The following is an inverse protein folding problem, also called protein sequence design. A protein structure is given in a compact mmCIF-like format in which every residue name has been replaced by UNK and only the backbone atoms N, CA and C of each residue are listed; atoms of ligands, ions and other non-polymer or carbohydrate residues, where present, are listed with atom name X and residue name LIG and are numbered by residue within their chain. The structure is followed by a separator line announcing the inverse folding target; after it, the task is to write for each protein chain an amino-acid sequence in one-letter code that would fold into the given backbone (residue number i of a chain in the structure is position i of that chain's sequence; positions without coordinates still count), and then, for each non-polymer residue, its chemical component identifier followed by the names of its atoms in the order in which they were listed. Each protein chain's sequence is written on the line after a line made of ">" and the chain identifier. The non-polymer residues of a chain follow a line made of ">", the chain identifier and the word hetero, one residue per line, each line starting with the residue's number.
data_IF_224093311491
#
_entry.id   IF_224093311491
#
_cell.length_a   1.000
_cell.length_b   1.000
_cell.length_c   1.000
_cell.angle_alpha   90.00
_cell.angle_beta   90.00
_cell.angle_gamma   90.00
#
_symmetry.space_group_name_H-M   'P 1'
#
loop_
_entity.id
_entity.type
_entity.pdbx_description
1 polymer ?
#
# COMPACT_ATOMS: atom_id res chain seq x y z
N UNK A 1 4.41 11.01 23.24
CA UNK A 1 4.41 10.42 21.95
C UNK A 1 3.06 9.45 21.99
N UNK A 2 2.66 8.99 22.77
CA UNK A 2 1.49 8.44 22.73
C UNK A 2 -0.29 9.35 22.07
N UNK A 3 0.46 10.41 22.53
CA UNK A 3 -0.71 11.40 22.09
C UNK A 3 -1.09 11.69 20.24
N UNK A 4 0.19 11.76 20.43
CA UNK A 4 0.39 11.91 18.35
C UNK A 4 -0.09 10.42 17.78
N UNK A 5 0.26 9.52 17.97
CA UNK A 5 -0.01 8.11 17.52
C UNK A 5 -1.48 8.14 18.04
N UNK A 6 -2.31 8.47 19.08
CA UNK A 6 -3.90 8.44 18.97
C UNK A 6 -4.45 9.52 18.17
N UNK A 7 -3.87 10.27 17.72
CA UNK A 7 -4.26 11.54 16.78
C UNK A 7 -4.89 10.71 15.61
N UNK A 8 -3.80 9.80 15.27
CA UNK A 8 -3.57 9.11 13.66
C UNK A 8 -4.27 8.12 13.48
N UNK A 9 -4.52 7.60 14.55
CA UNK A 9 -5.19 6.33 14.92
C UNK A 9 -6.84 7.13 14.57
N UNK A 10 -7.29 8.26 15.45
CA UNK A 10 -8.35 8.68 15.68
C UNK A 10 -8.97 8.85 13.88
N UNK A 11 -7.77 9.93 13.28
CA UNK A 11 -8.02 10.33 12.22
C UNK A 11 -8.06 9.48 10.63
N UNK A 12 -7.34 8.06 10.87
CA UNK A 12 -7.71 7.03 10.37
C UNK A 12 -9.37 6.42 10.42
N UNK A 13 -9.58 6.43 11.49
CA UNK A 13 -10.58 5.78 11.85
C UNK A 13 -12.09 6.79 11.54
N UNK A 14 -11.80 8.12 11.32
CA UNK A 14 -12.98 8.38 11.10
C UNK A 14 -13.26 8.91 9.65
N UNK A 15 -12.79 8.83 8.73
CA UNK A 15 -12.69 8.57 7.25
C UNK A 15 -11.61 8.33 6.53
N UNK A 16 -11.48 7.09 5.90
CA UNK A 16 -10.85 6.42 4.80
C UNK A 16 -10.57 7.57 4.28
N UNK A 17 -8.87 7.94 4.37
CA UNK A 17 -8.28 8.76 3.37
C UNK A 17 -6.59 8.52 4.01
N UNK A 18 -5.28 9.57 3.07
CA UNK A 18 -4.07 10.04 3.34
C UNK A 18 -4.02 10.84 4.60
N UNK A 19 -4.42 10.22 5.91
CA UNK A 19 -4.19 11.48 7.32
C UNK A 19 -2.55 12.24 7.05
N UNK A 20 -1.91 11.15 7.46
CA UNK A 20 -0.30 11.93 7.10
C UNK A 20 -0.14 12.64 5.87
N UNK A 21 -0.33 11.97 5.15
CA UNK A 21 0.08 13.21 3.50
C UNK A 21 -0.38 14.33 3.28
N UNK A 22 -1.59 13.94 3.97
CA UNK A 22 -2.54 15.84 4.18
C UNK A 22 -1.95 16.43 5.22
N UNK A 23 -1.91 15.87 6.27
CA UNK A 23 -1.44 16.58 7.71
C UNK A 23 0.35 17.76 7.20
N UNK A 24 0.60 16.41 6.17
CA UNK A 24 2.48 16.84 5.91
C UNK A 24 2.02 18.06 5.13
N UNK A 25 1.32 18.29 4.13
CA UNK A 25 0.78 18.95 2.95
C UNK A 25 0.38 20.14 3.48
N UNK A 26 -0.24 19.96 4.35
CA UNK A 26 -1.36 21.01 5.00
C UNK A 26 -0.33 22.52 5.96
N UNK A 27 0.44 21.68 6.68
CA UNK A 27 1.47 21.94 6.94
C UNK A 27 3.01 22.67 6.63
N UNK A 28 2.95 22.57 4.99
CA UNK A 28 4.18 22.96 3.99
C UNK A 28 5.29 22.22 4.62
N UNK A 29 5.31 20.95 5.64
CA UNK A 29 6.50 19.89 6.33
C UNK A 29 7.42 19.42 4.89
N UNK A 30 6.73 19.29 3.54
CA UNK A 30 7.93 19.35 2.29
C UNK A 30 9.13 20.14 2.33
N UNK A 31 10.03 19.29 1.62
CA UNK A 31 11.55 20.45 1.29
C UNK A 31 10.67 20.46 0.01
N UNK A 32 11.13 22.16 0.34
CA UNK A 32 11.06 23.04 -0.92
C UNK A 32 11.88 22.90 -2.01
N UNK A 33 12.98 22.38 -2.06
CA UNK A 33 14.13 22.04 -2.58
C UNK A 33 13.88 20.56 -3.78
N UNK A 34 12.77 19.59 -2.87
CA UNK A 34 12.25 18.16 -3.32
C UNK A 34 11.08 18.79 -4.57
N UNK A 35 10.03 19.96 -4.58
CA UNK A 35 8.89 19.90 -4.94
C UNK A 35 7.98 18.80 -5.09
N UNK A 36 7.90 18.30 -3.33
CA UNK A 36 6.94 16.89 -3.57
C UNK A 36 5.95 17.29 -3.14
N UNK A 37 4.66 16.44 -4.15
CA UNK A 37 3.48 16.44 -3.63
C UNK A 37 2.38 15.62 -3.77
N UNK A 38 1.43 15.38 -2.96
CA UNK A 38 1.32 14.12 -2.61
C UNK A 38 -0.31 13.85 -3.60
N UNK A 39 -0.66 13.13 -4.01
CA UNK A 39 -2.06 12.85 -4.56
C UNK A 39 -3.10 13.08 -4.32
N UNK A 40 -4.19 13.88 -4.32
CA UNK A 40 -4.91 14.32 -3.80
C UNK A 40 -6.14 13.25 -3.35
N UNK A 41 -6.36 12.99 -2.33
CA UNK A 41 -7.54 11.88 -2.23
C UNK A 41 -8.02 11.23 -3.44
N UNK A 42 -9.20 12.33 -3.34
CA UNK A 42 -10.11 11.86 -4.51
C UNK A 42 -9.53 11.28 -5.60
N UNK A 43 -7.88 11.98 -6.99
CA UNK A 43 -7.79 11.46 -7.44
C UNK A 43 -7.31 10.21 -7.39
N UNK A 44 -7.26 9.74 -6.01
CA UNK A 44 -6.23 8.17 -5.59
C UNK A 44 -8.01 7.38 -5.57
N UNK A 45 -8.75 7.85 -4.86
CA UNK A 45 -10.12 7.06 -5.18
C UNK A 45 -10.58 6.36 -6.48
N UNK A 46 -10.47 7.72 -7.57
CA UNK A 46 -11.22 7.70 -9.18
C UNK A 46 -10.11 6.27 -9.71
N UNK A 47 -8.71 6.57 -9.31
CA UNK A 47 -7.90 5.51 -10.32
C UNK A 47 -7.84 4.18 -9.63
N UNK A 48 -8.40 4.37 -8.23
CA UNK A 48 -8.21 2.57 -7.43
C UNK A 48 -9.74 2.10 -8.03
N UNK A 49 -10.94 2.82 -8.08
CA UNK A 49 -12.34 2.53 -8.42
C UNK A 49 -12.02 2.24 -10.40
N UNK A 50 -11.26 2.85 -11.15
CA UNK A 50 -10.89 2.18 -12.41
C UNK A 50 -10.12 0.87 -12.54
N UNK A 51 -8.92 0.98 -11.95
CA UNK A 51 -8.25 0.20 -11.82
C UNK A 51 -8.81 -1.60 -11.13
N UNK A 52 -9.19 -1.49 -9.96
CA UNK A 52 -9.99 -2.37 -9.47
C UNK A 52 -11.11 -2.95 -10.60
N UNK A 53 -11.95 -2.49 -11.29
CA UNK A 53 -12.94 -3.31 -12.62
C UNK A 53 -13.71 -3.95 -11.66
N UNK A 54 -13.77 -5.19 -12.42
CA UNK A 54 -14.40 -6.12 -11.21
C UNK A 54 -13.94 -7.45 -10.31
N UNK A 55 -14.19 -7.00 -9.47
CA UNK A 55 -13.49 -7.97 -8.03
C UNK A 55 -13.74 -9.33 -8.10
N UNK A 56 -15.50 -9.72 -8.61
CA UNK A 56 -15.61 -10.94 -8.63
C UNK A 56 -14.81 -11.55 -10.10
N UNK A 57 -14.40 -11.52 -11.23
CA UNK A 57 -13.56 -11.77 -12.42
C UNK A 57 -11.71 -12.23 -11.68
N UNK A 58 -11.54 -10.95 -10.99
CA UNK A 58 -10.78 -10.95 -10.16
C UNK A 58 -10.15 -12.17 -9.54
N UNK A 59 -10.82 -12.60 -8.15
CA UNK A 59 -10.71 -13.07 -7.43
C UNK A 59 -10.86 -14.97 -7.29
N UNK A 60 -11.58 -14.99 -8.66
CA UNK A 60 -12.73 -15.95 -9.25
C UNK A 60 -11.68 -17.68 -8.83
N UNK A 61 -10.33 -17.24 -9.63
CA UNK A 61 -9.06 -18.16 -9.39
C UNK A 61 -7.97 -17.82 -8.61
N UNK A 62 -8.06 -16.11 -8.55
CA UNK A 62 -7.13 -16.18 -7.28
C UNK A 62 -6.89 -15.46 -6.43
N UNK A 63 -6.22 -16.40 -4.42
CA UNK A 63 -6.92 -15.70 -3.56
C UNK A 63 -6.51 -14.38 -3.09
N UNK A 64 -5.71 -13.78 -4.01
CA UNK A 64 -5.46 -12.40 -3.52
C UNK A 64 -4.79 -11.66 -4.76
N UNK A 65 -4.16 -10.50 -4.51
CA UNK A 65 -3.38 -9.78 -5.95
C UNK A 65 -2.20 -9.39 -4.92
N UNK A 66 -1.35 -8.85 -5.77
CA UNK A 66 -0.29 -7.73 -5.14
C UNK A 66 -0.52 -6.53 -6.03
N UNK A 67 -0.47 -5.12 -5.01
CA UNK A 67 -0.09 -4.06 -6.00
C UNK A 67 1.25 -3.42 -5.58
N UNK A 68 2.05 -3.08 -6.62
CA UNK A 68 3.05 -2.54 -6.81
C UNK A 68 3.08 -0.70 -6.57
N UNK A 69 3.56 0.03 -5.95
CA UNK A 69 3.70 1.58 -5.90
C UNK A 69 5.12 2.24 -6.16
N UNK A 70 5.71 2.28 -7.11
CA UNK A 70 7.57 2.35 -7.06
C UNK A 70 7.61 3.89 -6.51
N UNK A 71 6.42 5.18 -6.62
CA UNK A 71 6.61 6.14 -6.19
C UNK A 71 5.64 6.63 -4.90
N UNK A 72 5.81 6.09 -3.86
CA UNK A 72 4.12 5.97 -2.99
C UNK A 72 3.95 7.11 -2.27
N UNK A 73 5.00 8.18 -2.04
CA UNK A 73 4.67 9.04 -0.71
C UNK A 73 4.54 8.64 0.29
N UNK A 74 3.18 9.46 1.29
CA UNK A 74 2.49 8.87 2.00
C UNK A 74 1.55 7.42 1.90
N UNK A 75 1.42 7.00 0.61
CA UNK A 75 0.94 5.74 0.93
C UNK A 75 -0.58 6.20 0.33
N UNK A 76 -0.90 7.21 -0.73
CA UNK A 76 -2.26 7.43 -0.63
C UNK A 76 -2.98 7.03 -1.64
N UNK A 77 -2.34 6.02 -2.79
CA UNK A 77 -3.03 5.78 -4.09
C UNK A 77 -3.21 3.87 -3.21
N UNK A 78 -2.42 3.71 -2.51
CA UNK A 78 -2.54 2.08 -2.07
C UNK A 78 -3.57 2.02 -1.08
N UNK A 79 -4.02 3.34 -0.12
CA UNK A 79 -4.66 3.30 0.89
C UNK A 79 -6.31 3.65 0.34
N UNK A 80 -5.99 4.21 -1.08
CA UNK A 80 -7.33 3.97 -1.60
C UNK A 80 -7.43 2.80 -2.19
N UNK A 81 -6.83 2.40 -2.62
CA UNK A 81 -7.02 0.69 -3.66
C UNK A 81 -7.70 0.26 -2.63
N UNK A 82 -6.88 -0.30 -1.40
CA UNK A 82 -7.09 -0.50 -0.07
C UNK A 82 -8.71 -0.81 -0.01
N UNK A 83 -9.60 0.94 -0.05
CA UNK A 83 -10.80 1.40 0.93
C UNK A 83 -11.32 0.69 -0.73
N UNK A 84 -11.40 0.92 -1.60
CA UNK A 84 -12.16 0.53 -2.73
C UNK A 84 -11.93 -1.14 -2.53
N UNK A 85 -10.92 -1.97 -1.99
CA UNK A 85 -11.56 -3.27 -2.23
C UNK A 85 -12.09 -3.43 -0.93
N UNK A 86 -12.05 -3.07 -0.23
CA UNK A 86 -12.62 -3.09 1.42
C UNK A 86 -14.11 -2.50 0.93
N UNK A 87 -14.87 -2.40 0.24
CA UNK A 87 -16.08 -1.65 -0.45
C UNK A 87 -16.96 -2.40 -1.53
N UNK A 88 -16.07 -3.02 -1.99
CA UNK A 88 -16.11 -4.29 -3.01
C UNK A 88 -16.87 -5.62 -1.92
N UNK A 89 -16.42 -5.71 -0.92
CA UNK A 89 -16.63 -6.55 -0.03
C UNK A 89 -15.21 -7.55 0.22
N UNK A 90 -13.96 -7.36 -0.36
CA UNK A 90 -12.83 -8.17 -0.20
C UNK A 90 -11.98 -7.34 0.85
N UNK A 91 -11.97 -7.97 1.87
CA UNK A 91 -10.60 -7.84 3.37
C UNK A 91 -9.46 -7.44 2.38
N UNK A 92 -8.68 -6.18 2.50
CA UNK A 92 -7.18 -6.52 2.16
C UNK A 92 -6.18 -7.15 2.86
N UNK A 93 -6.20 -7.42 4.34
CA UNK A 93 -5.49 -8.29 5.02
C UNK A 93 -5.28 -9.36 4.81
N UNK A 94 -6.27 -10.01 3.64
CA UNK A 94 -6.47 -11.20 2.88
C UNK A 94 -6.32 -11.44 1.59
N UNK A 95 -6.81 -10.50 0.94
CA UNK A 95 -7.34 -10.37 -0.68
C UNK A 95 -6.04 -9.41 -1.52
N UNK A 96 -4.91 -8.98 -0.60
CA UNK A 96 -4.02 -8.04 -0.77
C UNK A 96 -2.82 -7.78 -0.54
N UNK A 97 -1.78 -7.85 -1.21
CA UNK A 97 -0.50 -7.21 -0.67
C UNK A 97 0.33 -6.20 -1.09
N UNK A 98 0.90 -5.41 -0.56
CA UNK A 98 1.36 -4.45 -1.16
C UNK A 98 3.46 -4.63 -1.23
N UNK A 99 3.51 -3.46 -2.34
CA UNK A 99 4.96 -3.45 -2.08
C UNK A 99 5.35 -1.99 -2.58
N UNK A 100 5.36 -0.83 -2.04
CA UNK A 100 5.71 0.03 -2.19
C UNK A 100 6.99 0.59 -2.00
N UNK A 101 7.42 1.82 -2.45
CA UNK A 101 8.66 2.19 -2.63
C UNK A 101 8.20 4.12 -2.40
N UNK A 102 9.37 4.76 -1.67
CA UNK A 102 9.88 5.89 -2.50
C UNK A 102 11.09 6.21 -1.37
N UNK A 103 11.67 7.66 -2.25
CA UNK A 103 12.81 7.65 -2.09
C UNK A 103 13.55 8.46 -0.90
N UNK A 104 12.43 9.78 -1.06
CA UNK A 104 11.92 10.03 0.74
C UNK A 104 11.55 9.06 2.07
N UNK A 105 12.46 9.28 3.25
CA UNK A 105 13.09 8.16 4.51
C UNK A 105 11.14 8.57 4.94
N UNK A 106 11.22 9.84 4.79
CA UNK A 106 10.20 10.21 6.00
C UNK A 106 8.20 9.93 5.35
N UNK A 107 8.58 9.83 3.75
CA UNK A 107 7.57 9.64 3.27
C UNK A 107 7.03 8.55 2.98
N UNK A 108 7.76 7.28 3.03
CA UNK A 108 7.97 6.09 3.30
C UNK A 108 7.44 5.70 4.86
N UNK A 109 7.82 6.56 5.72
CA UNK A 109 7.62 6.32 7.13
C UNK A 109 6.32 6.55 7.49
N UNK A 110 5.41 7.34 6.67
CA UNK A 110 4.10 7.90 6.51
C UNK A 110 3.46 7.26 6.34
N UNK A 111 3.74 6.16 5.01
CA UNK A 111 3.26 5.37 4.60
C UNK A 111 3.02 3.72 5.71
N UNK A 112 4.25 3.47 5.98
CA UNK A 112 4.63 2.38 6.80
C UNK A 112 3.50 2.66 7.95
N UNK A 113 3.55 3.60 8.41
CA UNK A 113 2.84 3.83 9.80
C UNK A 113 0.63 3.73 9.09
N UNK A 114 0.88 4.51 8.27
CA UNK A 114 -1.04 4.36 7.73
C UNK A 114 -0.99 2.60 7.43
N UNK A 115 -0.58 1.98 6.24
CA UNK A 115 -0.37 1.10 6.12
C UNK A 115 -0.43 -0.24 7.01
N UNK A 116 0.38 0.03 8.06
CA UNK A 116 0.76 -0.81 9.19
C UNK A 116 -1.27 -0.81 10.43
N UNK A 117 -1.27 0.41 10.11
CA UNK A 117 -2.99 1.01 11.56
C UNK A 117 -4.02 0.47 10.18
N UNK A 118 -4.45 1.01 8.60
CA UNK A 118 -5.01 -0.30 8.33
C UNK A 118 -5.31 -1.36 7.92
N UNK A 119 -4.27 -1.91 8.44
CA UNK A 119 -4.48 -3.70 8.53
C UNK A 119 -4.38 -3.81 6.66
N UNK A 120 -3.39 -3.34 5.91
CA UNK A 120 -2.54 -3.65 5.08
C UNK A 120 -1.35 -4.55 5.09
N UNK A 121 -1.38 -5.59 4.21
CA UNK A 121 -0.01 -6.45 4.55
C UNK A 121 0.45 -6.37 3.30
N UNK A 122 2.19 -6.13 3.47
CA UNK A 122 3.60 -5.35 2.30
C UNK A 122 4.21 -5.38 3.18
N UNK A 123 5.23 -4.95 2.17
CA UNK A 123 6.68 -4.33 2.49
C UNK A 123 6.69 -2.46 2.19
N UNK A 124 7.02 -1.95 3.10
CA UNK A 124 7.60 -0.62 2.24
C UNK A 124 9.29 -0.27 2.49
N UNK A 125 9.53 -0.10 1.41
CA UNK A 125 10.99 -0.08 0.46
C UNK A 125 11.34 1.63 0.90
N UNK A 126 12.31 1.85 1.44
CA UNK A 126 13.09 3.52 1.08
C UNK A 126 14.29 2.84 -0.08
N UNK A 127 13.86 4.03 -0.45
CA UNK A 127 14.97 3.17 -1.98
C UNK A 127 14.62 4.10 -3.30
N UNK A 128 15.58 3.88 -4.28
CA UNK A 128 15.29 4.49 -5.62
C UNK A 128 14.80 3.15 -6.44
N UNK A 129 13.33 3.27 -6.99
CA UNK A 129 12.62 2.15 -8.09
C UNK A 129 13.00 2.41 -9.40
N UNK A 130 13.71 3.48 -9.49
CA UNK A 130 14.26 3.64 -10.80
C UNK A 130 15.85 2.69 -11.38
N UNK A 131 16.30 2.56 -10.01
CA UNK A 131 17.70 2.04 -10.14
C UNK A 131 17.51 0.26 -9.20
N UNK A 132 15.98 -0.01 -9.18
CA UNK A 132 16.11 -1.07 -7.96
C UNK A 132 16.55 -1.20 -6.35
N UNK A 133 16.87 0.02 -6.41
CA UNK A 133 17.93 0.09 -5.27
C UNK A 133 16.67 0.43 -3.60
N UNK A 134 16.89 -0.77 -2.90
CA UNK A 134 16.30 -0.86 -1.42
C UNK A 134 17.31 -1.16 -0.33
N UNK A 135 17.68 0.61 -0.12
CA UNK A 135 17.99 0.72 1.07
C UNK A 135 17.63 0.33 2.18
N UNK A 136 16.64 0.48 2.49
CA UNK A 136 15.40 -0.54 3.69
C UNK A 136 14.20 -1.12 3.36
N UNK A 137 14.05 -1.96 3.58
CA UNK A 137 12.64 -2.55 3.94
C UNK A 137 12.07 -2.97 5.25
N UNK A 138 11.01 -2.23 5.04
CA UNK A 138 9.98 -2.63 6.57
C UNK A 138 9.06 -3.17 5.97
N UNK A 139 8.67 -4.40 6.95
CA UNK A 139 7.38 -5.47 6.58
C UNK A 139 6.53 -4.90 7.55
N UNK A 140 5.45 -4.39 6.93
CA UNK A 140 4.07 -4.54 7.93
C UNK A 140 3.19 -5.29 9.06
N UNK A 141 3.18 -5.06 10.28
CA UNK A 141 2.89 -6.65 11.42
C UNK A 141 1.84 -7.20 10.40
N UNK A 142 0.79 -6.90 9.63
CA UNK A 142 -0.07 -8.07 9.00
C UNK A 142 0.55 -8.54 8.14
N UNK A 143 1.74 -8.25 7.50
CA UNK A 143 2.51 -9.33 7.06
C UNK A 143 3.01 -10.59 7.56
N UNK A 144 3.15 -10.53 8.96
CA UNK A 144 3.97 -11.65 9.62
C UNK A 144 2.58 -12.08 10.12
N UNK A 145 1.25 -11.18 10.80
CA UNK A 145 0.16 -12.33 11.26
C UNK A 145 -0.13 -13.24 9.99
N UNK A 146 -0.64 -12.73 8.54
CA UNK A 146 -1.34 -13.44 8.03
C UNK A 146 -0.36 -14.68 6.84
N UNK A 147 0.91 -14.93 7.81
CA UNK A 147 1.99 -15.31 6.91
C UNK A 147 2.24 -15.15 5.52
N UNK A 148 2.32 -13.93 5.23
CA UNK A 148 1.96 -13.76 3.98
C UNK A 148 3.96 -13.98 3.06
N UNK A 149 4.46 -14.21 3.70
CA UNK A 149 5.82 -14.95 3.22
C UNK A 149 5.67 -16.40 2.77
N UNK A 150 5.08 -17.48 2.91
CA UNK A 150 4.35 -18.36 3.12
C UNK A 150 3.43 -18.27 1.74
N UNK A 151 2.41 -17.41 1.40
CA UNK A 151 1.56 -17.02 0.80
C UNK A 151 1.94 -16.66 -0.74
N UNK A 152 2.85 -15.79 -0.57
CA UNK A 152 3.91 -15.51 -1.64
C UNK A 152 4.45 -16.41 -2.44
N UNK A 153 5.73 -17.30 -1.58
CA UNK A 153 6.34 -18.56 -2.25
C UNK A 153 5.19 -19.41 -2.65
N UNK A 154 4.07 -19.65 -2.32
CA UNK A 154 3.20 -20.62 -2.71
C UNK A 154 2.42 -20.00 -4.32
N UNK A 155 2.21 -19.00 -4.47
CA UNK A 155 1.75 -17.99 -5.35
C UNK A 155 2.26 -18.01 -6.48
N UNK A 156 3.82 -18.28 -6.36
CA UNK A 156 5.25 -17.36 -7.27
C UNK A 156 5.30 -18.90 -7.78
N UNK A 157 5.34 -20.09 -7.01
CA UNK A 157 5.33 -21.82 -8.06
C UNK A 157 4.52 -22.14 -8.52
N UNK A 158 3.02 -21.59 -8.39
CA UNK A 158 2.01 -21.78 -8.91
C UNK A 158 2.02 -21.62 -11.07
N UNK A 159 2.33 -19.91 -11.00
CA UNK A 159 2.36 -19.25 -12.31
C UNK A 159 3.49 -20.03 -13.26
N UNK A 160 4.99 -20.43 -12.83
CA UNK A 160 6.19 -21.51 -13.13
C UNK A 160 5.49 -23.03 -13.85
N UNK A 161 4.77 -23.86 -12.70
CA UNK A 161 4.62 -24.91 -13.54
C UNK A 161 3.39 -24.78 -14.40
N UNK A 162 2.84 -23.87 -14.69
CA UNK A 162 1.01 -23.49 -15.68
C UNK A 162 2.00 -23.20 -16.85
N UNK A 163 3.04 -22.50 -17.01
CA UNK A 163 4.14 -22.31 -18.06
C UNK A 163 4.36 -23.00 -18.87
N UNK A 164 5.14 -24.23 -18.17
CA UNK A 164 5.76 -25.59 -18.40
C UNK A 164 4.59 -26.21 -19.32
N UNK A 165 3.64 -26.55 -18.81
CA UNK A 165 2.81 -27.58 -19.16
C UNK A 165 1.49 -27.27 -20.50
N UNK A 166 2.23 -26.06 -21.00
CA UNK A 166 1.70 -24.96 -22.03
C UNK A 166 2.30 -25.34 -23.22
N UNK A 167 3.56 -25.75 -23.14
CA UNK A 167 4.69 -25.75 -24.12
C UNK A 167 4.86 -27.25 -24.82
#
# INVERSE_FOLDING_TARGET
>A
MVRLLAYVVSGLEENPCDFLGRIYMLLELGDKGKDQYFTPWSVALMMAQMQLGKPEELFRDKPFITFAEPACGAGAMTLAFACVLRQAGYSPHRHMWVSVTDIDPLAAGMAYIQLSLCGIPGEVVIGNALSDERRRVLLTPVHYWEEWSGRLKKHVKKPEEQSEKAA
#
